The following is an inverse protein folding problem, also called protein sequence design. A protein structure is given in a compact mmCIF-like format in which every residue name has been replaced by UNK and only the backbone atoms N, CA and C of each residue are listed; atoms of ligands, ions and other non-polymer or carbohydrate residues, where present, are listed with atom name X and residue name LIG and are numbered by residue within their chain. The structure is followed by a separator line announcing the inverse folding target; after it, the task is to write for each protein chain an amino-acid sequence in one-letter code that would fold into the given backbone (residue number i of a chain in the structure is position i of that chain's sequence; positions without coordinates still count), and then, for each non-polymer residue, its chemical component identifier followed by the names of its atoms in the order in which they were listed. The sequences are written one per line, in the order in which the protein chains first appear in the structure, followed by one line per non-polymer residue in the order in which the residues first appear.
data_IF_569379168753
#
_entry.id   IF_569379168753
#
_cell.length_a   1.000
_cell.length_b   1.000
_cell.length_c   1.000
_cell.angle_alpha   90.00
_cell.angle_beta   90.00
_cell.angle_gamma   90.00
#
_symmetry.space_group_name_H-M   'P 1'
#
loop_
_entity.id
_entity.type
_entity.pdbx_description
1 polymer ?
#
# COMPACT_ATOMS: atom_id res chain seq x y z
N UNK A 1 -7.97 6.17 58.97
CA UNK A 1 -8.79 5.13 57.51
C UNK A 1 -8.59 5.90 56.55
N UNK A 2 -8.13 7.15 56.38
CA UNK A 2 -7.81 7.60 54.47
C UNK A 2 -6.80 7.95 54.16
N UNK A 3 -5.63 7.43 55.00
CA UNK A 3 -3.99 7.12 54.36
C UNK A 3 -3.81 6.11 53.47
N UNK A 4 -4.97 4.97 54.23
CA UNK A 4 -5.02 3.29 53.42
C UNK A 4 -5.68 3.69 51.85
N UNK A 5 -5.88 4.33 51.60
CA UNK A 5 -6.66 4.41 50.44
C UNK A 5 -5.82 5.27 49.17
N UNK A 6 -5.48 6.06 49.51
CA UNK A 6 -4.11 7.23 48.71
C UNK A 6 -3.41 6.06 48.02
N UNK A 7 -2.18 5.31 48.79
CA UNK A 7 -1.22 3.69 48.69
C UNK A 7 -2.24 3.29 47.67
N UNK A 8 -3.12 2.56 47.54
CA UNK A 8 -4.06 1.54 47.01
C UNK A 8 -4.61 2.42 45.72
N UNK A 9 -4.83 3.41 45.57
CA UNK A 9 -5.04 3.88 43.99
C UNK A 9 -4.24 4.58 43.69
N UNK A 10 -3.07 5.12 43.88
CA UNK A 10 -1.35 5.02 43.27
C UNK A 10 -0.71 3.67 42.68
N UNK A 11 -1.43 2.65 43.22
CA UNK A 11 -0.63 1.54 42.51
C UNK A 11 -1.65 0.64 41.93
N UNK A 12 -2.44 1.21 40.84
CA UNK A 12 -3.48 1.25 40.09
C UNK A 12 -3.61 2.05 38.58
N UNK A 13 -2.62 3.03 38.58
CA UNK A 13 -2.60 4.02 37.69
C UNK A 13 -0.96 3.05 36.76
N UNK A 14 -0.48 2.47 37.40
CA UNK A 14 0.82 2.16 36.71
C UNK A 14 0.34 0.97 35.60
N UNK A 15 -0.84 0.59 35.22
CA UNK A 15 -1.43 -0.44 34.18
C UNK A 15 -0.84 0.08 32.94
N UNK A 16 0.37 -0.63 32.94
CA UNK A 16 0.60 -0.75 31.58
C UNK A 16 0.85 0.26 29.89
N UNK A 17 0.83 1.15 30.31
CA UNK A 17 1.18 1.93 28.93
C UNK A 17 2.32 1.42 28.47
N UNK A 18 3.04 0.14 28.14
CA UNK A 18 3.38 -0.11 27.39
C UNK A 18 2.96 0.17 26.03
N UNK A 19 3.29 1.08 25.48
CA UNK A 19 3.52 1.47 24.05
C UNK A 19 4.64 0.71 23.76
N UNK A 20 4.63 -0.10 23.22
CA UNK A 20 5.81 -0.51 21.97
C UNK A 20 5.80 -0.04 21.15
N UNK A 21 6.46 1.05 21.47
CA UNK A 21 6.69 1.43 20.05
C UNK A 21 7.20 0.81 18.76
N UNK A 22 5.96 0.14 18.06
CA UNK A 22 6.24 -0.79 17.06
C UNK A 22 6.68 0.55 15.70
N UNK A 23 8.16 0.25 15.95
CA UNK A 23 8.87 0.78 14.91
C UNK A 23 8.04 0.20 13.54
N UNK A 24 7.15 1.32 13.17
CA UNK A 24 6.56 0.88 11.41
C UNK A 24 7.81 1.30 10.64
N UNK A 25 8.55 0.38 10.21
CA UNK A 25 9.78 0.42 9.09
C UNK A 25 8.59 1.13 7.80
N UNK A 26 8.47 1.93 7.72
CA UNK A 26 7.26 2.36 6.47
C UNK A 26 8.42 1.89 4.84
N UNK A 27 8.08 1.35 3.63
CA UNK A 27 9.03 0.99 3.09
C UNK A 27 7.98 0.94 1.78
N UNK A 28 8.96 0.72 0.46
CA UNK A 28 7.99 1.33 -0.81
C UNK A 28 8.38 0.44 -1.02
N UNK A 29 7.16 0.01 -2.61
CA UNK A 29 6.99 -0.89 -3.43
C UNK A 29 6.76 0.25 -4.63
N UNK A 30 8.04 -0.17 -5.88
CA UNK A 30 7.80 0.48 -7.11
C UNK A 30 7.65 -0.37 -8.10
N UNK A 31 6.05 0.50 -9.00
CA UNK A 31 5.77 -0.87 -10.16
C UNK A 31 6.00 0.05 -11.27
N UNK A 32 6.21 -0.97 -12.77
CA UNK A 32 6.49 0.21 -13.96
C UNK A 32 5.60 -1.14 -15.08
N UNK A 33 5.12 -0.30 -15.73
CA UNK A 33 4.21 -0.87 -16.99
C UNK A 33 3.75 0.18 -18.34
N UNK A 34 3.73 -1.09 -19.19
CA UNK A 34 3.51 -0.24 -20.95
C UNK A 34 2.27 0.76 -20.17
N UNK A 35 1.83 1.95 -20.96
CA UNK A 35 1.21 2.56 -21.61
C UNK A 35 0.33 1.98 -22.64
N UNK A 36 -1.32 2.30 -22.35
CA UNK A 36 -1.98 1.90 -23.11
C UNK A 36 -2.14 2.88 -24.57
N UNK A 37 -2.43 1.86 -25.51
CA UNK A 37 -2.49 2.29 -26.93
C UNK A 37 -3.71 3.07 -27.20
N UNK A 38 -4.60 3.49 -26.13
CA UNK A 38 -5.75 4.47 -26.15
C UNK A 38 -5.77 5.57 -24.88
N UNK A 39 -6.58 6.46 -25.72
CA UNK A 39 -6.24 7.43 -24.28
C UNK A 39 -6.90 7.14 -23.02
N UNK A 40 -6.09 7.49 -22.13
CA UNK A 40 -6.48 7.46 -21.00
C UNK A 40 -6.21 8.76 -19.85
N UNK A 41 -7.16 8.66 -18.97
CA UNK A 41 -6.95 9.91 -17.87
C UNK A 41 -6.13 9.50 -16.80
N UNK A 42 -5.29 8.76 -16.62
CA UNK A 42 -4.80 8.27 -15.61
C UNK A 42 -4.41 6.71 -14.85
N UNK A 43 -4.22 6.25 -14.42
CA UNK A 43 -3.63 4.97 -13.60
C UNK A 43 -4.33 4.72 -12.21
N UNK A 44 -4.80 4.09 -11.47
CA UNK A 44 -4.81 3.84 -9.92
C UNK A 44 -4.09 1.96 -10.02
N UNK A 45 -3.65 2.50 -8.48
CA UNK A 45 -2.88 0.87 -7.85
C UNK A 45 -3.82 0.81 -7.08
N UNK A 46 -4.51 -0.57 -6.79
CA UNK A 46 -5.37 -1.00 -5.72
C UNK A 46 -4.96 -1.96 -4.89
N UNK A 47 -4.60 -1.89 -3.64
CA UNK A 47 -4.09 -2.74 -2.88
C UNK A 47 -4.62 -3.70 -1.59
N UNK A 48 -3.61 -4.86 -0.87
CA UNK A 48 -4.47 -4.92 0.40
C UNK A 48 -3.85 -6.43 0.77
N UNK A 49 -3.86 -6.56 1.62
CA UNK A 49 -3.90 -7.98 2.24
C UNK A 49 -3.97 -9.28 2.16
N UNK A 50 -5.16 -9.02 1.34
CA UNK A 50 -5.40 -10.87 0.90
C UNK A 50 -5.28 -10.49 -0.60
N UNK A 51 -5.59 -11.49 -1.47
CA UNK A 51 -5.58 -11.74 -2.92
C UNK A 51 -7.19 -10.96 -3.32
N UNK A 52 -7.19 -10.40 -4.36
CA UNK A 52 -8.33 -9.57 -5.28
C UNK A 52 -9.16 -8.98 -4.10
N UNK A 53 -8.68 -8.69 -2.69
CA UNK A 53 -9.22 -8.10 -1.60
C UNK A 53 -8.57 -6.81 -1.21
N UNK A 54 -8.73 -6.09 -2.54
CA UNK A 54 -8.01 -4.55 -2.54
C UNK A 54 -8.43 -3.45 -1.49
N UNK A 55 -8.10 -2.90 -0.65
CA UNK A 55 -8.88 -1.90 0.58
C UNK A 55 -8.89 -0.49 0.43
N UNK A 56 -6.84 -0.45 -0.08
CA UNK A 56 -6.65 0.74 -0.59
C UNK A 56 -6.03 1.15 -1.88
N UNK A 57 -6.15 2.41 -2.49
CA UNK A 57 -6.04 2.42 -3.21
C UNK A 57 -5.34 4.14 -3.37
N UNK A 58 -4.23 4.08 -4.33
CA UNK A 58 -3.11 5.00 -4.83
C UNK A 58 -3.52 5.53 -6.38
N UNK A 59 -3.54 6.77 -6.68
CA UNK A 59 -3.85 7.32 -7.64
C UNK A 59 -2.73 7.87 -8.44
N UNK A 60 -2.04 7.08 -9.41
CA UNK A 60 -1.16 7.13 -9.76
C UNK A 60 -0.75 8.62 -11.00
N UNK A 61 -2.22 9.24 -11.40
CA UNK A 61 -2.49 9.89 -12.52
C UNK A 61 -2.04 9.53 -13.55
N UNK A 62 -1.67 10.23 -14.33
CA UNK A 62 -0.44 10.20 -16.14
C UNK A 62 0.79 10.77 -15.67
N UNK A 63 1.56 9.87 -14.84
CA UNK A 63 3.26 9.98 -15.43
C UNK A 63 3.70 9.44 -17.09
N UNK A 64 4.19 10.40 -16.99
CA UNK A 64 5.64 10.55 -18.31
C UNK A 64 5.32 9.29 -18.70
N UNK A 65 5.92 8.70 -19.68
CA UNK A 65 6.80 7.54 -19.78
C UNK A 65 8.08 7.68 -20.68
N UNK A 66 8.89 6.89 -19.55
CA UNK A 66 10.34 7.02 -20.21
C UNK A 66 11.06 5.56 -20.61
N UNK A 67 11.32 5.93 -21.72
CA UNK A 67 11.75 4.32 -22.94
C UNK A 67 10.42 3.50 -22.54
N UNK A 68 9.62 3.93 -23.09
CA UNK A 68 8.48 3.08 -23.23
C UNK A 68 7.66 2.58 -21.99
N UNK A 69 7.91 3.12 -20.77
CA UNK A 69 7.40 2.06 -19.34
C UNK A 69 6.76 3.38 -18.71
N UNK A 70 5.99 3.39 -17.88
CA UNK A 70 5.61 4.03 -16.86
C UNK A 70 5.62 3.71 -15.45
N UNK A 71 6.17 4.91 -14.50
CA UNK A 71 6.05 3.92 -13.04
C UNK A 71 5.71 4.81 -12.52
N UNK A 72 5.11 4.12 -10.94
CA UNK A 72 4.86 4.73 -9.97
C UNK A 72 5.07 4.04 -8.92
N UNK A 73 5.23 4.28 -7.30
CA UNK A 73 5.02 3.97 -6.05
C UNK A 73 4.35 4.07 -5.13
N UNK A 74 4.68 3.08 -4.09
CA UNK A 74 3.45 3.15 -3.43
C UNK A 74 4.38 2.80 -1.88
N UNK A 75 4.10 4.01 -0.88
CA UNK A 75 4.87 4.20 -0.39
C UNK A 75 4.11 3.62 1.47
N UNK A 76 4.71 3.64 1.96
CA UNK A 76 4.11 3.66 3.47
C UNK A 76 3.58 2.08 3.93
N UNK A 77 4.24 1.09 3.44
CA UNK A 77 4.05 -0.24 3.55
C UNK A 77 4.55 -0.90 4.53
N UNK A 78 4.32 -1.66 5.05
CA UNK A 78 4.75 -2.09 6.51
C UNK A 78 5.46 -3.16 6.10
N UNK A 79 6.85 -3.02 6.58
CA UNK A 79 7.75 -3.84 6.16
C UNK A 79 7.64 -5.72 7.08
N UNK A 80 7.96 -6.54 5.94
CA UNK A 80 7.80 -8.04 6.36
C UNK A 80 6.10 -8.85 6.17
N UNK A 81 5.52 -7.63 5.88
CA UNK A 81 4.08 -7.99 5.39
C UNK A 81 3.85 -7.76 3.79
N UNK A 82 2.96 -9.00 3.42
CA UNK A 82 2.73 -9.00 1.95
C UNK A 82 1.57 -8.63 2.23
N UNK A 83 1.12 -7.91 0.64
CA UNK A 83 0.57 -7.03 0.04
C UNK A 83 -0.05 -7.72 -1.50
N UNK A 84 -0.91 -7.83 -1.91
CA UNK A 84 -1.29 -7.68 -3.40
C UNK A 84 -1.79 -6.56 -3.92
N UNK A 85 -0.98 -6.22 -5.31
CA UNK A 85 -1.66 -4.87 -6.36
C UNK A 85 -2.19 -5.77 -6.94
N UNK A 86 -2.80 -4.54 -7.68
CA UNK A 86 -3.04 -4.84 -9.03
C UNK A 86 -3.64 -3.19 -9.65
N UNK A 87 -3.65 -2.77 -11.02
CA UNK A 87 -3.51 -1.68 -11.38
C UNK A 87 -5.00 -1.42 -12.52
N UNK A 88 -5.80 -0.06 -12.52
CA UNK A 88 -6.57 -0.08 -13.25
C UNK A 88 -6.03 1.49 -14.04
N UNK A 89 -6.46 1.45 -15.35
CA UNK A 89 -6.44 2.85 -16.28
C UNK A 89 -8.01 3.25 -16.15
N UNK A 90 -7.92 4.52 -16.09
CA UNK A 90 -9.24 5.53 -15.75
C UNK A 90 -9.34 6.19 -16.84
N UNK A 91 -10.21 7.09 -17.60
CA UNK A 91 -10.91 8.17 -18.21
C UNK A 91 -11.76 8.75 -17.49
N UNK A 92 -12.25 10.12 -17.76
CA UNK A 92 -13.27 11.13 -17.41
C UNK A 92 -14.64 10.43 -16.77
N UNK A 93 -14.71 9.30 -17.28
CA UNK A 93 -16.06 8.20 -17.09
C UNK A 93 -16.09 6.83 -17.20
N UNK A 94 -15.21 6.25 -17.15
CA UNK A 94 -14.61 4.68 -17.00
C UNK A 94 -13.67 4.60 -16.27
N UNK A 95 -13.23 3.26 -15.75
CA UNK A 95 -12.05 2.63 -15.34
C UNK A 95 -12.28 1.06 -16.14
N UNK A 96 -11.05 0.30 -16.30
CA UNK A 96 -10.87 -0.40 -16.67
C UNK A 96 -10.78 -1.89 -15.76
N UNK A 97 -11.44 -2.42 -16.31
CA UNK A 97 -11.10 -4.52 -15.52
C UNK A 97 -8.83 -4.20 -14.79
N UNK A 98 -9.53 -4.99 -13.62
CA UNK A 98 -8.22 -4.99 -12.80
C UNK A 98 -7.42 -5.70 -13.34
N UNK A 99 -5.89 -5.64 -13.57
CA UNK A 99 -4.71 -5.99 -13.73
C UNK A 99 -4.49 -7.16 -13.66
N UNK A 100 -3.53 -8.19 -14.25
CA UNK A 100 -2.83 -9.68 -13.51
C UNK A 100 -2.54 -9.15 -11.94
N UNK A 101 -2.89 -9.45 -10.79
CA UNK A 101 -2.43 -9.21 -9.33
C UNK A 101 -0.96 -9.28 -9.41
N UNK A 102 0.08 -8.68 -8.13
CA UNK A 102 1.37 -8.42 -8.52
C UNK A 102 1.12 -9.24 -6.66
N UNK A 103 2.32 -10.02 -6.14
CA UNK A 103 2.06 -10.00 -4.70
C UNK A 103 3.74 -9.56 -4.38
N UNK A 104 3.52 -9.02 -3.65
CA UNK A 104 4.84 -8.50 -3.09
C UNK A 104 4.76 -9.09 -1.42
N UNK A 105 6.19 -9.04 -1.21
CA UNK A 105 6.45 -8.89 0.84
C UNK A 105 7.49 -7.93 0.72
N UNK A 106 7.22 -6.95 1.40
CA UNK A 106 8.02 -6.37 1.54
C UNK A 106 9.69 -6.27 2.72
N UNK A 107 10.12 -5.80 2.17
CA UNK A 107 11.60 -6.01 2.72
C UNK A 107 12.49 -7.28 1.72
N UNK A 108 11.73 -8.04 0.71
CA UNK A 108 12.67 -8.38 -0.39
C UNK A 108 12.97 -7.50 -1.31
N UNK A 109 14.27 -7.91 -1.87
CA UNK A 109 14.50 -6.88 -3.15
C UNK A 109 13.22 -6.87 -4.36
N UNK A 110 12.64 -5.77 -4.24
CA UNK A 110 10.75 -5.27 -5.36
C UNK A 110 10.93 -6.93 -6.02
N UNK A 111 9.52 -6.61 -6.01
CA UNK A 111 9.08 -7.43 -7.37
C UNK A 111 9.23 -7.03 -9.08
N UNK A 112 10.20 -7.11 -9.70
CA UNK A 112 10.63 -6.54 -11.03
C UNK A 112 9.42 -6.75 -11.94
N UNK A 113 9.75 -5.07 -12.13
CA UNK A 113 8.70 -5.28 -13.63
C UNK A 113 7.44 -6.45 -14.03
N UNK A 114 6.08 -6.54 -13.35
CA UNK A 114 5.10 -7.44 -13.80
C UNK A 114 4.20 -6.16 -14.99
N UNK A 115 4.53 -6.61 -16.27
CA UNK A 115 3.66 -6.29 -17.03
C UNK A 115 2.06 -6.35 -16.94
N UNK A 116 1.94 -5.12 -16.39
CA UNK A 116 0.06 -4.80 -16.41
C UNK A 116 -0.19 -5.01 -18.26
N UNK A 117 -1.15 -5.67 -18.27
CA UNK A 117 -1.72 -6.09 -19.68
C UNK A 117 -2.91 -5.29 -19.20
N UNK A 118 -3.09 -4.12 -19.80
CA UNK A 118 -4.89 -3.39 -19.45
C UNK A 118 -5.56 -3.89 -20.66
N UNK A 119 -6.58 -4.33 -20.09
CA UNK A 119 -7.57 -4.93 -21.36
C UNK A 119 -7.91 -3.48 -21.96
#
# INVERSE_FOLDING_TARGET
MALHKIFQTLNLSVFLLFFTAISSHAADATFSWTPNTESVSGYKIHYGTSSHNYTFVVDAGLPKAVNGSIVATVSGLQEGQTYYFSATAYTATEESDYSVEVVYTVGTPAPIIKRIILK
#
